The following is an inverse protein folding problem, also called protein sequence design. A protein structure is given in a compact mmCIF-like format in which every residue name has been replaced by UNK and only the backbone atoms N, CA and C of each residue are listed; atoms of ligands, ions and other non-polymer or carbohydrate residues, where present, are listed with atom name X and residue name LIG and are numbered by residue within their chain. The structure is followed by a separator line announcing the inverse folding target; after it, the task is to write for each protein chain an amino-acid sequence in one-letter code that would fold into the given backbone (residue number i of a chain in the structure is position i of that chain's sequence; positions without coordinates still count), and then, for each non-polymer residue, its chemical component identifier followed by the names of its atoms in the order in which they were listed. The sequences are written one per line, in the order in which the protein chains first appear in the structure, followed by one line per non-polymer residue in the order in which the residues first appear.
data_IF_604015193231
#
_entry.id   IF_604015193231
#
_cell.length_a   1.000
_cell.length_b   1.000
_cell.length_c   1.000
_cell.angle_alpha   90.00
_cell.angle_beta   90.00
_cell.angle_gamma   90.00
#
_symmetry.space_group_name_H-M   'P 1'
#
loop_
_entity.id
_entity.type
_entity.pdbx_description
1 polymer ?
#
# COMPACT_ATOMS: atom_id res chain seq x y z
N UNK A 1 -0.85 -9.90 -1.62
CA UNK A 1 -0.41 -9.02 -0.65
C UNK A 1 -1.37 -7.90 -0.83
N UNK A 2 -1.49 -6.67 -1.70
CA UNK A 2 -2.09 -5.84 -0.83
C UNK A 2 -3.95 -6.49 -0.09
N UNK A 3 -4.14 -6.98 -0.47
CA UNK A 3 -5.22 -7.81 -0.21
C UNK A 3 -4.80 -8.79 1.15
N UNK A 4 -4.74 -9.81 0.52
CA UNK A 4 -4.46 -10.96 1.65
C UNK A 4 -3.13 -10.78 2.93
N UNK A 5 -2.38 -9.76 2.90
CA UNK A 5 -0.86 -9.38 3.69
C UNK A 5 -1.46 -8.02 4.63
N UNK A 6 -1.41 -7.18 3.67
CA UNK A 6 -2.14 -6.09 3.83
C UNK A 6 -2.89 -5.45 4.28
N UNK A 7 -3.88 -6.03 3.62
CA UNK A 7 -5.21 -6.11 3.76
C UNK A 7 -6.22 -4.15 4.16
N UNK A 8 -5.11 -3.31 3.13
CA UNK A 8 -5.80 -2.32 2.46
C UNK A 8 -6.19 -1.90 0.86
N UNK A 9 -6.56 -3.29 0.40
CA UNK A 9 -7.59 -3.34 -0.75
C UNK A 9 -8.02 -4.30 -1.01
N UNK A 10 -8.83 -4.78 -2.22
CA UNK A 10 -9.79 -5.73 -2.62
C UNK A 10 -9.59 -5.71 -3.86
N UNK A 11 -9.37 -7.67 -4.22
CA UNK A 11 -9.40 -8.25 -5.69
C UNK A 11 -10.76 -8.69 -6.16
N UNK A 12 -11.31 -7.71 -7.23
CA UNK A 12 -12.60 -8.02 -7.80
C UNK A 12 -12.87 -9.65 -7.96
N UNK A 13 -13.85 -9.99 -7.82
CA UNK A 13 -14.67 -10.84 -7.55
C UNK A 13 -14.66 -11.75 -9.20
N UNK A 14 -13.85 -13.11 -9.10
CA UNK A 14 -12.93 -13.68 -10.58
C UNK A 14 -12.13 -12.97 -11.24
N UNK A 15 -11.26 -11.62 -10.82
CA UNK A 15 -10.30 -11.30 -11.27
C UNK A 15 -10.65 -10.28 -12.76
N UNK A 16 -11.88 -10.03 -12.91
CA UNK A 16 -12.36 -9.24 -14.13
C UNK A 16 -13.08 -8.33 -13.99
N UNK A 17 -13.25 -7.33 -14.59
CA UNK A 17 -13.83 -6.26 -14.08
C UNK A 17 -15.36 -6.28 -14.78
N UNK A 18 -16.37 -6.77 -14.12
CA UNK A 18 -17.56 -7.14 -14.15
C UNK A 18 -18.20 -5.81 -13.48
N UNK A 19 -19.52 -5.27 -13.96
CA UNK A 19 -20.27 -4.46 -13.79
C UNK A 19 -20.73 -4.62 -12.26
N UNK A 20 -21.28 -5.72 -11.87
CA UNK A 20 -21.48 -6.48 -10.44
C UNK A 20 -20.56 -6.70 -9.42
N UNK A 21 -19.37 -7.01 -9.94
CA UNK A 21 -18.04 -7.08 -9.51
C UNK A 21 -18.09 -5.77 -8.78
N UNK A 22 -17.37 -4.87 -9.82
CA UNK A 22 -17.08 -3.76 -9.72
C UNK A 22 -18.08 -2.82 -7.95
N UNK A 23 -19.23 -2.97 -8.28
CA UNK A 23 -20.47 -2.18 -7.43
C UNK A 23 -20.15 -2.79 -6.42
N UNK A 24 -19.75 -4.45 -6.41
CA UNK A 24 -20.22 -4.46 -5.26
C UNK A 24 -18.76 -4.49 -4.04
N UNK A 25 -17.46 -4.44 -4.85
CA UNK A 25 -16.66 -3.92 -4.40
C UNK A 25 -16.13 -2.18 -3.80
N UNK A 26 -16.58 -1.63 -4.64
CA UNK A 26 -17.17 -0.70 -3.96
C UNK A 26 -18.10 -0.12 -2.94
N UNK A 27 -19.12 -0.85 -3.07
CA UNK A 27 -19.75 -0.72 -1.61
C UNK A 27 -18.85 -1.65 -0.45
N UNK A 28 -18.13 -2.45 -0.70
CA UNK A 28 -17.25 -2.50 0.70
C UNK A 28 -16.04 -1.85 1.02
N UNK A 29 -15.88 -1.09 0.07
CA UNK A 29 -14.73 -0.41 0.34
C UNK A 29 -15.24 1.06 0.55
N UNK A 30 -16.31 1.61 0.10
CA UNK A 30 -16.59 2.79 0.39
C UNK A 30 -17.90 2.61 1.79
N UNK A 31 -18.55 1.96 2.00
CA UNK A 31 -19.72 1.69 2.75
C UNK A 31 -19.63 0.91 4.13
N UNK A 32 -18.59 -0.32 3.89
CA UNK A 32 -18.50 -1.20 4.62
C UNK A 32 -17.71 -1.09 6.01
N UNK A 33 -18.01 -1.55 7.15
CA UNK A 33 -16.59 -1.01 7.65
C UNK A 33 -15.66 -1.87 7.55
N UNK A 34 -15.20 -2.63 6.56
CA UNK A 34 -14.14 -3.51 6.13
C UNK A 34 -13.40 -2.51 5.53
N UNK A 35 -13.96 -1.60 4.78
CA UNK A 35 -13.45 -0.51 4.20
C UNK A 35 -12.91 0.19 5.00
N UNK A 36 -13.45 0.81 6.03
CA UNK A 36 -12.57 1.70 6.97
C UNK A 36 -11.59 1.10 7.53
N UNK A 37 -11.67 -0.59 8.28
CA UNK A 37 -10.48 -0.78 8.69
C UNK A 37 -9.37 -1.32 7.23
N UNK A 38 -9.75 -1.05 6.18
CA UNK A 38 -8.50 -0.97 5.20
C UNK A 38 -8.29 0.10 4.91
N UNK A 39 -8.95 1.47 5.14
CA UNK A 39 -8.12 2.94 4.92
C UNK A 39 -7.35 3.04 6.44
N UNK A 40 -7.97 2.53 7.44
CA UNK A 40 -6.98 2.83 8.50
C UNK A 40 -5.42 1.88 8.38
N UNK A 41 -5.41 1.06 7.88
CA UNK A 41 -4.53 0.26 7.84
C UNK A 41 -3.66 0.85 6.36
N UNK A 42 -4.00 1.65 5.39
CA UNK A 42 -3.82 2.16 4.36
C UNK A 42 -2.99 3.45 5.06
N UNK A 43 -3.32 4.09 6.16
CA UNK A 43 -2.50 5.39 6.98
C UNK A 43 -1.75 4.56 7.58
N UNK A 44 -1.54 3.89 8.54
CA UNK A 44 -0.42 3.37 9.06
C UNK A 44 1.07 2.99 7.94
N UNK A 45 0.60 2.30 6.98
CA UNK A 45 1.74 1.89 6.31
C UNK A 45 1.97 3.22 5.56
N UNK A 46 0.92 4.12 4.91
CA UNK A 46 1.81 5.48 4.73
C UNK A 46 2.31 5.59 5.82
N UNK A 47 2.29 6.40 7.03
CA UNK A 47 3.21 6.97 7.88
C UNK A 47 4.38 5.79 8.21
N UNK A 48 4.43 4.30 7.72
CA UNK A 48 5.91 3.45 8.02
C UNK A 48 6.42 3.96 6.37
N UNK A 49 6.08 4.09 5.40
CA UNK A 49 6.75 4.64 4.41
C UNK A 49 7.24 6.02 4.37
N UNK A 50 6.22 7.01 4.87
CA UNK A 50 7.09 8.63 4.53
C UNK A 50 8.14 8.27 6.27
N UNK A 51 7.98 7.68 7.36
CA UNK A 51 8.98 8.33 8.14
C UNK A 51 10.50 7.06 7.38
N UNK A 52 10.36 6.27 6.54
CA UNK A 52 11.52 5.28 5.67
C UNK A 52 11.95 6.20 4.67
N UNK A 53 11.26 6.94 4.22
CA UNK A 53 11.67 7.69 3.08
C UNK A 53 12.22 9.19 3.58
N UNK A 54 11.98 9.70 4.92
CA UNK A 54 12.41 10.96 5.35
C UNK A 54 13.84 11.03 5.23
N UNK A 55 14.16 12.20 5.34
CA UNK A 55 15.01 12.99 5.46
C UNK A 55 16.76 12.37 6.53
N UNK A 56 16.20 11.39 7.20
CA UNK A 56 16.64 10.40 8.01
C UNK A 56 16.35 8.90 7.91
N UNK A 57 14.93 9.14 7.28
CA UNK A 57 14.74 7.56 7.32
C UNK A 57 15.70 6.47 6.01
N UNK A 58 15.45 5.24 6.88
CA UNK A 58 16.06 3.70 6.13
C UNK A 58 16.34 3.55 4.83
N UNK A 59 15.30 4.11 4.33
CA UNK A 59 15.41 3.95 2.68
C UNK A 59 16.34 4.91 2.06
N UNK A 60 16.39 6.16 2.86
CA UNK A 60 17.17 7.54 2.39
C UNK A 60 18.89 7.03 2.18
N UNK A 61 18.76 6.73 3.65
CA UNK A 61 20.12 5.90 4.16
C UNK A 61 20.54 5.00 2.93
N UNK A 62 19.96 3.82 3.06
CA UNK A 62 20.44 2.56 1.75
C UNK A 62 20.19 3.25 0.27
N UNK A 63 19.62 3.99 0.05
CA UNK A 63 19.96 4.90 -1.20
C UNK A 63 21.18 5.74 -1.08
N UNK A 64 21.92 6.28 -0.48
CA UNK A 64 22.94 6.90 -0.24
C UNK A 64 24.12 5.97 -0.78
N UNK A 65 23.70 4.98 0.59
CA UNK A 65 25.22 3.34 0.53
C UNK A 65 25.38 3.05 -0.93
N UNK A 66 23.90 2.81 -1.62
CA UNK A 66 24.18 2.45 -2.80
C UNK A 66 24.53 3.45 -3.86
N UNK A 67 24.26 4.74 -3.61
CA UNK A 67 25.21 5.87 -4.45
C UNK A 67 26.75 6.02 -4.27
N UNK A 68 27.26 5.76 -3.22
CA UNK A 68 28.56 5.43 -2.57
C UNK A 68 29.04 4.68 -3.40
N UNK A 69 28.65 3.29 -3.45
CA UNK A 69 28.97 1.99 -4.03
C UNK A 69 29.01 2.07 -5.34
N UNK A 70 28.35 2.43 -6.05
CA UNK A 70 28.08 2.51 -7.51
C UNK A 70 29.00 3.91 -7.99
N UNK A 71 29.16 4.98 -7.33
CA UNK A 71 30.24 6.12 -7.92
C UNK A 71 31.84 5.72 -7.13
N UNK A 72 32.62 4.65 -6.34
CA UNK A 72 33.41 4.05 -6.25
C UNK A 72 33.76 3.35 -7.35
N UNK A 73 33.33 2.89 -8.18
CA UNK A 73 33.55 2.30 -9.85
C UNK A 73 34.37 3.17 -10.92
#
# INVERSE_FOLDING_TARGET
MVEDIWGIGVIIEGGVFSKSGVLKSLALILTDEQGKKMRDKAQSLKEVVTEAAGPSGSAVQDFRTLVDLISSI
#
